data_IF_190261194985
#
_entry.id   IF_190261194985
#
_cell.length_a   1.000
_cell.length_b   1.000
_cell.length_c   1.000
_cell.angle_alpha   90.00
_cell.angle_beta   90.00
_cell.angle_gamma   90.00
#
_symmetry.space_group_name_H-M   'P 1'
#
loop_
_entity.id
_entity.type
_entity.pdbx_description
1 polymer ?
#
# COMPACT_ATOMS: atom_id res chain seq x y z
N UNK A 1 26.97 10.10 -13.75
CA UNK A 1 26.51 9.21 -13.62
C UNK A 1 26.13 9.61 -11.78
N UNK A 2 24.63 10.63 -11.29
CA UNK A 2 24.38 11.39 -9.94
C UNK A 2 23.80 9.83 -9.29
N UNK A 3 25.30 9.41 -8.04
CA UNK A 3 24.95 9.01 -7.10
C UNK A 3 24.12 9.59 -5.91
N UNK A 4 22.65 8.77 -5.79
CA UNK A 4 21.63 9.48 -4.65
C UNK A 4 22.25 8.26 -3.09
N UNK A 5 22.44 9.00 -2.62
CA UNK A 5 22.41 8.69 -1.05
C UNK A 5 21.05 8.53 -0.13
N UNK A 6 20.62 7.95 0.28
CA UNK A 6 19.53 7.95 1.29
C UNK A 6 19.84 7.33 2.52
N UNK A 7 19.63 8.35 3.56
CA UNK A 7 20.04 7.88 5.12
C UNK A 7 18.92 8.28 5.41
N UNK A 8 18.71 7.40 6.30
CA UNK A 8 17.36 7.29 7.47
C UNK A 8 17.92 8.14 8.70
N UNK A 9 17.21 9.60 8.75
CA UNK A 9 17.77 10.96 9.77
C UNK A 9 17.03 10.30 10.61
N UNK A 10 17.16 9.53 11.31
CA UNK A 10 16.09 9.28 12.96
C UNK A 10 16.47 10.21 13.94
N UNK A 11 18.20 10.45 13.70
CA UNK A 11 18.70 11.95 14.36
C UNK A 11 19.62 13.11 14.00
N UNK A 12 19.29 14.07 14.79
CA UNK A 12 20.59 14.92 14.26
C UNK A 12 21.68 14.38 14.27
N UNK A 13 22.46 13.88 14.90
CA UNK A 13 24.23 13.32 15.19
C UNK A 13 24.33 12.45 14.24
N UNK A 14 23.65 11.39 13.48
CA UNK A 14 23.64 10.90 12.50
C UNK A 14 23.94 11.36 11.19
N UNK A 15 23.17 12.45 10.90
CA UNK A 15 23.34 13.28 9.92
C UNK A 15 24.08 13.99 9.52
N UNK A 16 24.79 14.61 10.97
CA UNK A 16 25.77 15.40 10.66
C UNK A 16 27.08 14.58 10.71
N UNK A 17 27.12 13.51 11.51
CA UNK A 17 28.39 12.67 11.17
C UNK A 17 28.77 12.20 9.52
N UNK A 18 27.57 11.89 8.77
CA UNK A 18 28.12 11.58 7.37
C UNK A 18 28.03 12.95 6.75
N UNK A 19 27.21 14.04 6.74
CA UNK A 19 27.81 14.78 5.86
C UNK A 19 28.99 15.43 5.93
N UNK A 20 29.81 15.36 7.36
CA UNK A 20 31.03 15.45 7.65
C UNK A 20 31.77 14.27 6.60
N UNK A 21 31.57 13.33 6.87
CA UNK A 21 32.25 11.87 5.93
C UNK A 21 32.77 12.44 4.73
N UNK A 22 31.34 12.76 4.16
CA UNK A 22 30.83 13.14 2.83
C UNK A 22 31.85 14.35 1.75
N UNK A 23 31.95 15.05 3.13
CA UNK A 23 32.70 16.89 2.93
C UNK A 23 34.48 16.34 3.26
N UNK A 24 34.69 15.67 4.30
CA UNK A 24 35.97 15.34 4.12
C UNK A 24 36.63 14.20 3.11
N UNK A 25 36.21 13.78 2.98
CA UNK A 25 36.28 12.50 1.74
C UNK A 25 36.35 13.04 0.52
N UNK A 26 35.77 14.15 -0.25
CA UNK A 26 35.83 14.93 -1.20
C UNK A 26 35.62 16.33 -1.02
N UNK A 27 36.67 17.40 -0.41
CA UNK A 27 36.62 18.46 -0.15
C UNK A 27 36.70 19.45 -1.24
N UNK A 28 36.57 19.33 -2.57
CA UNK A 28 36.53 20.05 -3.65
C UNK A 28 35.15 20.12 -4.75
N UNK A 29 33.91 18.83 -3.83
CA UNK A 29 33.25 18.91 -4.63
C UNK A 29 31.82 19.03 -4.06
N UNK A 30 31.48 19.77 -5.03
CA UNK A 30 29.84 20.32 -4.78
C UNK A 30 29.07 19.35 -4.45
N UNK A 31 28.26 19.25 -3.36
CA UNK A 31 26.75 18.78 -2.39
C UNK A 31 26.21 19.35 -2.33
N UNK A 32 24.65 19.07 -2.68
CA UNK A 32 23.34 19.41 -2.61
C UNK A 32 22.84 18.63 -1.75
N UNK A 33 22.63 18.90 -0.28
CA UNK A 33 21.76 18.07 -0.04
C UNK A 33 19.90 18.58 0.18
N UNK A 34 19.01 17.43 0.00
CA UNK A 34 17.68 17.42 -0.22
C UNK A 34 17.46 16.69 1.43
N UNK A 35 16.60 17.47 2.01
CA UNK A 35 15.55 17.28 2.81
C UNK A 35 14.25 17.01 2.47
N UNK A 36 13.56 15.94 2.70
CA UNK A 36 12.79 15.32 2.19
C UNK A 36 11.57 14.87 3.63
N UNK A 37 10.85 15.37 3.90
CA UNK A 37 9.70 14.47 4.65
C UNK A 37 9.62 13.08 4.37
N UNK A 38 10.00 12.41 4.72
CA UNK A 38 9.22 10.70 4.50
C UNK A 38 7.97 10.72 4.83
N UNK A 39 7.77 10.80 3.58
CA UNK A 39 6.16 10.20 3.22
C UNK A 39 5.90 8.57 4.21
N UNK A 40 4.96 8.75 4.81
CA UNK A 40 5.05 7.15 5.65
C UNK A 40 4.28 6.46 4.49
N UNK A 41 5.38 5.76 4.20
CA UNK A 41 5.14 4.41 3.22
C UNK A 41 4.76 3.93 4.54
N UNK A 42 3.42 2.69 3.76
CA UNK A 42 3.11 1.75 5.18
C UNK A 42 3.39 1.57 5.90
N UNK A 43 2.84 1.61 7.70
CA UNK A 43 3.89 1.02 8.51
C UNK A 43 4.35 -0.46 8.63
N UNK A 44 5.39 -1.21 8.31
CA UNK A 44 5.02 -2.80 8.52
C UNK A 44 4.42 -3.25 9.15
N UNK A 45 3.97 -2.51 10.42
CA UNK A 45 2.91 -3.56 11.35
C UNK A 45 1.53 -3.56 10.53
N UNK A 46 1.31 -2.28 9.96
CA UNK A 46 -0.20 -2.49 9.48
C UNK A 46 -0.55 -3.23 8.05
N UNK A 47 0.65 -3.42 7.35
CA UNK A 47 0.62 -4.48 6.30
C UNK A 47 0.47 -5.91 6.81
N UNK A 48 1.51 -5.80 7.88
CA UNK A 48 1.52 -7.34 8.94
C UNK A 48 -0.05 -7.56 9.19
N UNK A 49 -0.91 -6.70 9.84
CA UNK A 49 -1.97 -7.22 10.19
C UNK A 49 -2.73 -7.10 9.28
N UNK A 50 -2.75 -6.46 8.54
CA UNK A 50 -3.62 -7.18 7.09
C UNK A 50 -3.42 -8.43 6.32
N UNK A 51 -2.40 -8.91 6.33
CA UNK A 51 -1.75 -9.98 5.57
C UNK A 51 -2.31 -11.00 6.63
N UNK A 52 -2.38 -10.93 7.48
CA UNK A 52 -2.71 -12.23 8.85
C UNK A 52 -3.96 -12.13 9.10
N UNK A 53 -5.19 -11.28 8.41
CA UNK A 53 -6.33 -11.66 8.38
C UNK A 53 -7.14 -12.39 7.58
N UNK A 54 -6.37 -12.37 6.36
CA UNK A 54 -6.64 -13.17 5.30
C UNK A 54 -6.73 -14.55 5.31
N UNK A 55 -6.27 -15.29 6.14
CA UNK A 55 -6.49 -16.59 6.49
C UNK A 55 -7.74 -16.73 7.29
N UNK A 56 -7.95 -16.25 8.75
CA UNK A 56 -9.54 -16.12 8.91
C UNK A 56 -10.41 -15.65 8.00
N UNK A 57 -10.21 -14.51 7.05
CA UNK A 57 -11.26 -14.14 6.04
C UNK A 57 -11.91 -15.28 4.84
N UNK A 58 -10.33 -15.96 4.55
CA UNK A 58 -10.51 -17.31 3.37
C UNK A 58 -11.75 -18.40 4.23
N UNK A 59 -11.45 -18.66 5.20
CA UNK A 59 -12.26 -19.52 6.29
C UNK A 59 -13.47 -19.27 6.20
N UNK A 60 -13.82 -17.81 6.62
CA UNK A 60 -15.30 -17.41 6.62
C UNK A 60 -16.45 -17.17 5.34
N UNK A 61 -15.48 -16.99 4.55
CA UNK A 61 -15.84 -17.07 2.78
C UNK A 61 -16.24 -18.14 2.31
N UNK A 62 -15.37 -19.32 2.87
CA UNK A 62 -15.24 -20.02 2.59
C UNK A 62 -14.22 -20.56 0.95
N UNK A 63 -13.57 -19.62 0.88
CA UNK A 63 -12.60 -19.33 -0.17
C UNK A 63 -11.22 -19.95 0.22
N UNK A 64 -10.53 -20.02 -0.67
CA UNK A 64 -8.80 -19.94 -0.82
C UNK A 64 -8.33 -18.59 -0.53
N UNK A 65 -6.78 -18.61 0.45
CA UNK A 65 -6.37 -17.37 0.52
C UNK A 65 -6.26 -16.83 -0.64
N UNK A 66 -5.70 -17.07 -1.98
CA UNK A 66 -5.39 -16.38 -3.08
C UNK A 66 -7.09 -15.63 -3.75
N UNK A 67 -7.48 -16.48 -3.48
CA UNK A 67 -9.31 -16.12 -3.96
C UNK A 67 -10.15 -14.78 -2.83
N UNK A 68 -9.58 -15.21 -1.72
CA UNK A 68 -10.01 -14.06 -0.38
C UNK A 68 -9.01 -12.84 -0.87
N UNK A 69 -7.91 -13.45 -1.26
CA UNK A 69 -7.30 -11.61 -1.69
C UNK A 69 -7.68 -10.66 -2.36
N UNK A 70 -8.29 -11.82 -3.88
CA UNK A 70 -8.97 -11.44 -4.83
C UNK A 70 -10.18 -10.54 -4.25
N UNK A 71 -11.47 -11.29 -3.44
CA UNK A 71 -12.25 -10.73 -3.23
C UNK A 71 -11.85 -9.37 -2.14
N UNK A 72 -11.26 -9.27 -1.53
CA UNK A 72 -10.62 -8.15 -0.57
C UNK A 72 -10.14 -7.36 -1.64
N UNK A 73 -9.73 -7.42 -2.34
CA UNK A 73 -9.11 -6.38 -3.55
C UNK A 73 -10.42 -5.76 -4.15
N UNK A 74 -11.31 -6.72 -4.88
CA UNK A 74 -12.70 -6.08 -5.64
C UNK A 74 -13.31 -5.16 -5.08
N UNK A 75 -13.66 -5.88 -3.75
CA UNK A 75 -14.71 -5.37 -2.98
C UNK A 75 -14.73 -4.08 -2.25
N UNK A 76 -13.61 -4.16 -1.39
CA UNK A 76 -12.64 -3.24 -1.08
C UNK A 76 -12.14 -2.32 -1.45
N UNK A 77 -10.85 -3.02 -2.19
CA UNK A 77 -9.29 -2.36 -2.36
C UNK A 77 -9.57 -1.50 -3.48
N UNK A 78 -10.70 -2.23 -4.64
CA UNK A 78 -10.80 -1.40 -6.35
C UNK A 78 -11.54 0.06 -5.46
N UNK A 79 -12.91 -0.24 -4.77
CA UNK A 79 -13.65 1.03 -4.71
C UNK A 79 -13.06 2.19 -4.25
N UNK A 80 -11.68 1.96 -3.29
CA UNK A 80 -11.28 3.08 -2.28
C UNK A 80 -10.67 3.36 -3.22
N UNK A 81 -9.78 2.75 -4.31
CA UNK A 81 -8.46 3.31 -5.60
C UNK A 81 -9.63 4.45 -5.99
N UNK A 82 -10.77 3.76 -6.91
CA UNK A 82 -11.30 4.89 -7.87
C UNK A 82 -12.32 5.93 -7.15
N UNK A 83 -12.04 6.13 -5.80
CA UNK A 83 -12.56 7.22 -5.18
C UNK A 83 -11.50 8.05 -4.43
N UNK A 84 -10.46 7.74 -4.96
CA UNK A 84 -9.32 8.74 -5.18
C UNK A 84 -9.08 9.99 -5.64
N UNK A 85 -8.87 11.09 -5.76
CA UNK A 85 -9.11 12.42 -6.77
C UNK A 85 -8.07 12.05 -7.89
N UNK A 86 -7.13 11.70 -7.79
CA UNK A 86 -5.73 11.46 -8.34
C UNK A 86 -5.65 9.92 -9.00
N UNK A 87 -5.59 8.67 -8.22
CA UNK A 87 -5.64 7.40 -8.51
C UNK A 87 -6.89 7.22 -9.70
N UNK A 88 -8.19 7.65 -8.87
CA UNK A 88 -9.20 7.20 -9.50
C UNK A 88 -9.26 7.71 -11.21
N UNK A 89 -9.09 8.90 -10.96
CA UNK A 89 -9.31 9.00 -12.69
C UNK A 89 -8.11 8.48 -13.71
N UNK A 90 -6.84 8.34 -13.24
CA UNK A 90 -5.70 7.79 -13.72
C UNK A 90 -6.29 5.66 -13.96
N UNK A 91 -6.59 5.37 -12.99
CA UNK A 91 -7.29 3.99 -12.70
C UNK A 91 -8.29 3.40 -13.28
N UNK A 92 -9.02 4.00 -13.11
CA UNK A 92 -10.43 4.36 -13.60
C UNK A 92 -10.64 4.44 -14.89
N UNK A 93 -10.58 5.69 -15.83
CA UNK A 93 -9.89 5.80 -17.64
C UNK A 93 -9.18 4.18 -17.71
N UNK A 94 -8.46 4.31 -17.20
CA UNK A 94 -7.26 3.06 -17.80
C UNK A 94 -8.44 1.70 -17.99
N UNK A 95 -9.46 1.77 -16.80
CA UNK A 95 -10.00 0.29 -16.93
C UNK A 95 -11.19 0.25 -17.57
N UNK A 96 -11.67 1.35 -17.66
CA UNK A 96 -13.05 1.99 -18.96
C UNK A 96 -12.39 1.41 -19.83
N UNK A 97 -10.86 2.03 -20.36
CA UNK A 97 -10.43 1.93 -21.89
C UNK A 97 -10.48 0.20 -22.44
N UNK A 98 -10.05 -0.51 -21.04
CA UNK A 98 -10.20 -2.11 -21.30
C UNK A 98 -11.16 -3.21 -20.92
N UNK A 99 -12.38 -2.01 -21.14
CA UNK A 99 -13.77 -2.78 -21.08
C UNK A 99 -13.59 -2.93 -19.78
N UNK A 100 -13.07 -2.92 -18.49
CA UNK A 100 -13.11 -3.73 -17.30
C UNK A 100 -14.05 -4.07 -16.53
N UNK A 101 -15.32 -2.68 -16.86
CA UNK A 101 -16.73 -2.55 -16.33
C UNK A 101 -18.01 -3.43 -16.90
N UNK A 102 -17.45 -4.29 -18.44
CA UNK A 102 -18.33 -4.63 -18.72
C UNK A 102 -18.37 -6.07 -18.20
N UNK A 103 -16.80 -6.57 -17.92
CA UNK A 103 -16.93 -8.16 -17.62
C UNK A 103 -17.74 -8.73 -16.56
N UNK A 104 -17.55 -9.88 -16.66
CA UNK A 104 -18.49 -10.77 -15.59
C UNK A 104 -17.76 -10.65 -14.39
N UNK A 105 -18.41 -11.05 -13.02
CA UNK A 105 -17.91 -11.09 -12.13
C UNK A 105 -16.76 -11.83 -11.76
N UNK A 106 -17.12 -13.07 -12.52
CA UNK A 106 -15.85 -13.88 -12.64
C UNK A 106 -14.34 -13.57 -13.33
N UNK A 107 -15.00 -13.00 -14.12
CA UNK A 107 -13.71 -11.96 -14.91
C UNK A 107 -12.93 -10.98 -14.11
N UNK A 108 -13.79 -9.92 -13.55
CA UNK A 108 -13.45 -9.34 -12.67
C UNK A 108 -12.11 -9.61 -11.47
N UNK A 109 -13.09 -10.62 -10.94
CA UNK A 109 -11.99 -11.35 -10.28
C UNK A 109 -10.76 -12.05 -10.20
N UNK A 110 -10.61 -12.75 -11.71
CA UNK A 110 -9.48 -12.72 -12.11
C UNK A 110 -8.49 -12.08 -12.55
N UNK A 111 -8.89 -11.00 -13.02
CA UNK A 111 -8.50 -9.35 -13.63
C UNK A 111 -7.57 -9.23 -12.14
N UNK A 112 -8.13 -9.48 -10.75
CA UNK A 112 -7.55 -8.62 -9.36
C UNK A 112 -6.45 -9.61 -8.81
N UNK A 113 -6.06 -10.28 -9.78
CA UNK A 113 -4.81 -11.00 -9.47
C UNK A 113 -3.59 -10.58 -9.95
N UNK A 114 -4.00 -9.72 -11.36
CA UNK A 114 -2.89 -8.54 -12.14
C UNK A 114 -2.88 -7.38 -11.01
N UNK A 115 -3.81 -7.14 -10.81
CA UNK A 115 -4.22 -5.87 -10.37
C UNK A 115 -3.49 -4.97 -9.45
N UNK A 116 -2.55 -4.44 -9.25
CA UNK A 116 -1.58 -4.14 -7.91
C UNK A 116 -2.69 -3.08 -6.75
N UNK A 117 -3.86 -3.04 -6.50
CA UNK A 117 -4.98 -2.58 -5.99
C UNK A 117 -4.17 -1.78 -4.84
N UNK A 118 -3.99 -2.69 -3.69
CA UNK A 118 -3.46 -2.64 -2.42
C UNK A 118 -1.88 -2.14 -2.59
N UNK A 119 -1.16 -2.56 -3.91
CA UNK A 119 0.37 -1.69 -3.80
C UNK A 119 0.27 0.11 -3.99
N UNK A 120 -0.89 0.22 -4.44
CA UNK A 120 -1.25 1.60 -5.10
C UNK A 120 -1.44 2.42 -3.99
N UNK A 121 -1.95 1.65 -3.02
CA UNK A 121 -2.37 2.43 -1.91
C UNK A 121 -1.32 3.32 -0.65
N UNK A 122 -1.96 4.68 -0.93
CA UNK A 122 -0.67 5.57 0.29
C UNK A 122 -1.19 4.91 1.62
N UNK A 123 -1.39 5.67 2.90
CA UNK A 123 -1.26 5.58 4.04
C UNK A 123 -2.84 5.24 4.86
N UNK A 124 -3.20 6.84 3.81
CA UNK A 124 -5.00 6.81 4.22
C UNK A 124 -5.84 5.71 3.68
N UNK A 125 -5.49 5.27 2.51
CA UNK A 125 -6.40 4.44 1.97
C UNK A 125 -6.31 3.06 2.19
N UNK A 126 -4.98 2.94 2.75
CA UNK A 126 -4.18 1.73 3.40
C UNK A 126 -5.34 1.17 4.82
N UNK A 127 -5.45 2.22 5.31
CA UNK A 127 -5.94 2.40 6.77
C UNK A 127 -7.23 2.62 6.44
N UNK A 128 -8.17 3.27 5.81
CA UNK A 128 -9.53 2.87 5.73
C UNK A 128 -9.63 1.27 4.84
N UNK A 129 -9.04 0.98 4.28
CA UNK A 129 -9.15 -0.59 3.72
C UNK A 129 -9.49 -1.56 5.31
N UNK A 130 -8.33 -1.40 6.18
CA UNK A 130 -8.43 -2.23 7.29
C UNK A 130 -9.68 -1.84 8.45
N UNK A 131 -10.32 -0.37 8.29
CA UNK A 131 -11.21 -0.16 9.30
C UNK A 131 -12.66 -1.16 8.46
N UNK A 132 -12.75 -0.69 6.84
CA UNK A 132 -13.44 -1.41 6.11
C UNK A 132 -13.62 -2.79 6.46
N UNK A 133 -12.54 -3.61 6.16
CA UNK A 133 -12.52 -5.11 6.64
C UNK A 133 -12.88 -5.52 8.18
N UNK A 134 -12.18 -4.63 9.40
CA UNK A 134 -12.82 -4.85 10.23
C UNK A 134 -14.27 -4.98 10.92
N UNK A 135 -14.88 -3.71 10.45
CA UNK A 135 -16.46 -3.02 10.30
C UNK A 135 -17.14 -4.78 9.06
N UNK A 136 -17.20 -4.71 8.35
CA UNK A 136 -17.95 -5.62 7.43
C UNK A 136 -17.35 -6.78 8.08
N UNK A 137 -16.19 -7.65 8.02
CA UNK A 137 -16.29 -9.07 8.87
C UNK A 137 -16.63 -8.99 10.59
N UNK A 138 -16.73 -7.92 10.92
CA UNK A 138 -17.24 -7.93 12.52
C UNK A 138 -18.67 -8.45 12.49
N UNK A 139 -18.93 -7.46 11.31
CA UNK A 139 -20.68 -7.63 11.75
C UNK A 139 -21.26 -9.49 11.20
N UNK A 140 -20.15 -9.93 10.34
CA UNK A 140 -20.25 -11.48 10.12
C UNK A 140 -19.82 -12.23 11.33
N UNK A 141 -19.44 -11.88 12.43
CA UNK A 141 -19.02 -12.34 13.71
C UNK A 141 -17.57 -12.87 13.82
N UNK A 142 -16.52 -12.36 12.76
CA UNK A 142 -15.17 -12.37 13.02
C UNK A 142 -14.68 -11.13 13.11
N UNK A 143 -13.71 -11.25 14.63
CA UNK A 143 -13.46 -10.35 14.87
C UNK A 143 -11.91 -10.18 14.64
N UNK A 144 -11.54 -9.11 13.66
CA UNK A 144 -10.18 -8.67 13.17
C UNK A 144 -9.24 -7.82 14.03
N UNK A 145 -8.33 -8.14 14.89
CA UNK A 145 -7.56 -7.49 15.63
C UNK A 145 -6.16 -7.24 15.18
N UNK A 146 -5.73 -6.48 15.67
CA UNK A 146 -4.27 -5.76 15.65
C UNK A 146 -3.45 -7.18 16.46
N UNK A 147 -2.75 -7.90 16.06
CA UNK A 147 -1.98 -9.06 16.64
C UNK A 147 -0.63 -7.99 16.97
N UNK A 148 -1.13 -7.85 18.59
CA UNK A 148 0.57 -7.22 19.08
C UNK A 148 2.04 -8.34 18.59
#
# INVERSE_FOLDING_TARGET
MIKHFTLKLTTYDLADKKIKELLVANPSQDYTLTVVEKSEKRSIPANNAYQAWIPAISDVLGLTIPEATCYIKLHFGLPILLADDYMGHLIGEGLQAKGYFQLSYEQQMQEMIKLPVTRLFDTPMHKRLRDDLQYYFGNLGLNLEYKK
#
